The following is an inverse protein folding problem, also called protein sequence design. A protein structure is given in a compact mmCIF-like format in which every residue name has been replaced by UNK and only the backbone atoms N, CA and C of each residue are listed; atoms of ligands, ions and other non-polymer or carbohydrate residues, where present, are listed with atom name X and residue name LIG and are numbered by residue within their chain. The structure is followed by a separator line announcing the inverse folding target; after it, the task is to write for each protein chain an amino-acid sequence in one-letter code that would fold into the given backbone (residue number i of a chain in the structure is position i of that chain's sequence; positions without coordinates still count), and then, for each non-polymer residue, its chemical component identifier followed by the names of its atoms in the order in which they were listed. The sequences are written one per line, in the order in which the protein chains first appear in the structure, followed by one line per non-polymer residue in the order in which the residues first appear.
data_IF_167762516774
#
_entry.id   IF_167762516774
#
_cell.length_a   1.000
_cell.length_b   1.000
_cell.length_c   1.000
_cell.angle_alpha   90.00
_cell.angle_beta   90.00
_cell.angle_gamma   90.00
#
_symmetry.space_group_name_H-M   'P 1'
#
loop_
_entity.id
_entity.type
_entity.pdbx_description
1 polymer ?
#
# COMPACT_ATOMS: atom_id res chain seq x y z
N UNK A 1 0.04 -11.55 2.76
CA UNK A 1 -0.81 -11.50 4.28
C UNK A 1 -0.82 -10.10 4.75
N UNK A 2 -1.84 -9.20 5.07
CA UNK A 2 -2.08 -7.95 6.22
C UNK A 2 -3.01 -8.79 7.05
N UNK A 3 -2.47 -8.86 8.42
CA UNK A 3 -3.74 -8.99 9.30
C UNK A 3 -3.65 -7.73 10.07
N UNK A 4 -4.82 -7.18 10.66
CA UNK A 4 -5.05 -6.08 11.79
C UNK A 4 -5.90 -6.88 12.84
N UNK A 5 -5.81 -6.95 14.03
CA UNK A 5 -6.76 -7.66 15.14
C UNK A 5 -6.74 -6.56 16.04
N UNK A 6 -7.94 -6.09 16.14
CA UNK A 6 -8.93 -5.60 17.13
C UNK A 6 -7.88 -3.73 17.31
N UNK A 7 -7.15 -3.46 16.11
CA UNK A 7 -6.46 -2.24 16.06
C UNK A 7 -7.18 -0.87 16.22
N UNK A 8 -6.57 -0.31 17.62
CA UNK A 8 -7.28 0.89 18.07
C UNK A 8 -6.52 2.21 17.60
N UNK A 9 -6.37 3.53 17.23
CA UNK A 9 -5.33 4.36 17.38
C UNK A 9 -6.14 5.75 17.72
N UNK A 10 -5.82 6.39 18.73
CA UNK A 10 -6.31 7.50 18.67
C UNK A 10 -4.52 8.63 18.95
N UNK A 11 -5.43 9.98 18.60
CA UNK A 11 -3.84 11.16 18.60
C UNK A 11 -4.84 11.49 19.64
N UNK A 12 -3.24 12.30 20.52
CA UNK A 12 -3.53 13.28 21.59
C UNK A 12 -4.04 15.00 20.69
N UNK A 13 -5.51 14.98 21.72
CA UNK A 13 -5.78 16.36 21.44
C UNK A 13 -7.42 15.85 20.91
N UNK A 14 -7.06 14.92 20.25
CA UNK A 14 -8.40 14.40 19.43
C UNK A 14 -9.90 13.92 20.19
N UNK A 15 -11.46 14.10 19.58
CA UNK A 15 -12.29 13.37 20.61
C UNK A 15 -12.42 11.91 20.55
N UNK A 16 -12.39 11.53 18.99
CA UNK A 16 -12.53 10.37 18.92
C UNK A 16 -11.43 9.61 18.00
N UNK A 17 -10.74 8.66 18.35
CA UNK A 17 -9.92 7.42 18.10
C UNK A 17 -9.91 7.57 16.27
N UNK A 18 -8.76 7.56 15.71
CA UNK A 18 -9.10 7.56 13.85
C UNK A 18 -8.98 6.01 13.79
N UNK A 19 -8.62 5.45 14.26
CA UNK A 19 -9.21 3.87 14.03
C UNK A 19 -9.75 3.18 15.56
N UNK A 20 -11.03 2.08 15.75
CA UNK A 20 -11.46 2.27 16.60
C UNK A 20 -12.02 0.80 15.72
N UNK A 21 -11.10 -0.31 16.96
CA UNK A 21 -11.53 -1.39 17.18
C UNK A 21 -11.64 -2.58 15.47
N UNK A 22 -10.52 -1.93 14.88
CA UNK A 22 -10.17 -2.37 13.35
C UNK A 22 -9.73 -3.94 13.04
N UNK A 23 -10.67 -4.23 12.25
CA UNK A 23 -10.29 -5.50 12.78
C UNK A 23 -9.98 -6.18 10.81
N UNK A 24 -9.09 -6.44 10.27
CA UNK A 24 -9.08 -6.40 8.69
C UNK A 24 -7.75 -7.64 8.06
N UNK A 25 -8.30 -8.45 7.50
CA UNK A 25 -7.50 -10.11 6.84
C UNK A 25 -7.32 -9.59 5.32
N UNK A 26 -6.67 -9.29 4.70
CA UNK A 26 -6.08 -9.30 3.04
C UNK A 26 -4.61 -10.53 2.60
N UNK A 27 -5.34 -11.31 2.03
CA UNK A 27 -4.41 -12.48 1.99
C UNK A 27 -3.88 -12.25 0.58
N UNK A 28 -2.66 -13.49 0.51
CA UNK A 28 -1.40 -13.04 -0.56
C UNK A 28 -2.45 -12.98 -1.49
N UNK A 29 -1.66 -11.75 -2.38
CA UNK A 29 -1.88 -11.73 -4.17
C UNK A 29 -3.25 -11.28 -4.03
N UNK A 30 -4.15 -10.59 -3.15
CA UNK A 30 -5.36 -9.94 -3.21
C UNK A 30 -5.14 -8.76 -3.88
N UNK A 31 -6.07 -7.86 -4.43
CA UNK A 31 -6.07 -6.46 -4.69
C UNK A 31 -7.34 -5.85 -3.74
N UNK A 32 -6.99 -5.65 -3.21
CA UNK A 32 -7.87 -4.64 -2.26
C UNK A 32 -8.06 -2.96 -1.90
N UNK A 33 -9.14 -2.45 -2.37
CA UNK A 33 -9.05 -1.36 -2.58
C UNK A 33 -10.18 -0.45 -0.81
N UNK A 34 -9.23 0.23 -0.19
CA UNK A 34 -9.73 0.91 0.68
C UNK A 34 -10.39 2.07 0.71
N UNK A 35 -11.46 2.34 1.11
CA UNK A 35 -12.07 3.76 0.49
C UNK A 35 -13.18 4.06 2.09
N UNK A 36 -13.37 5.66 1.82
CA UNK A 36 -14.21 6.44 2.80
C UNK A 36 -13.55 7.72 2.74
N UNK A 37 -14.25 8.66 2.89
CA UNK A 37 -13.89 9.76 3.25
C UNK A 37 -13.25 10.25 3.64
N UNK A 38 -12.51 11.99 3.48
CA UNK A 38 -11.31 12.13 4.05
C UNK A 38 -11.10 12.07 5.44
N UNK A 39 -10.57 12.22 6.04
CA UNK A 39 -10.76 11.78 7.34
C UNK A 39 -10.87 10.70 8.29
N UNK A 40 -11.83 9.49 7.58
CA UNK A 40 -12.04 8.76 7.48
C UNK A 40 -10.85 6.85 8.36
N UNK A 41 -9.50 7.79 7.98
CA UNK A 41 -8.79 6.68 8.71
C UNK A 41 -7.39 6.14 8.20
N UNK A 42 -7.70 6.11 7.12
CA UNK A 42 -6.83 5.72 5.93
C UNK A 42 -5.40 5.59 6.00
N UNK A 43 -5.40 7.17 5.91
CA UNK A 43 -3.80 7.49 6.32
C UNK A 43 -3.38 7.16 7.25
N UNK A 44 -3.77 6.47 8.34
CA UNK A 44 -3.19 6.30 9.93
C UNK A 44 -3.39 4.91 9.65
N UNK A 45 -4.59 4.00 9.14
CA UNK A 45 -3.88 2.54 8.43
C UNK A 45 -2.83 2.41 7.85
N UNK A 46 -2.26 3.28 6.91
CA UNK A 46 -1.11 2.99 6.17
C UNK A 46 0.30 3.27 6.68
N UNK A 47 0.22 4.18 7.95
CA UNK A 47 1.12 4.75 8.86
C UNK A 47 1.52 3.66 10.16
N UNK A 48 0.60 2.90 9.75
CA UNK A 48 0.24 1.43 11.20
C UNK A 48 0.95 0.29 10.07
N UNK A 49 0.38 0.21 8.85
CA UNK A 49 1.25 -0.59 8.08
C UNK A 49 2.28 -0.59 7.85
N UNK A 50 3.03 0.69 7.78
CA UNK A 50 4.24 0.92 7.36
C UNK A 50 5.18 1.42 8.23
N UNK A 51 4.78 1.06 10.10
CA UNK A 51 5.64 1.02 11.08
C UNK A 51 5.85 2.46 11.21
N UNK A 52 5.20 3.71 10.65
CA UNK A 52 5.26 5.13 11.33
C UNK A 52 4.64 5.03 12.35
N UNK A 53 3.23 4.55 12.67
CA UNK A 53 2.35 4.92 13.82
C UNK A 53 2.77 3.66 14.12
N UNK A 54 2.30 3.73 15.86
CA UNK A 54 2.46 1.94 16.50
C UNK A 54 0.49 2.43 16.88
N UNK A 55 0.26 1.38 16.81
CA UNK A 55 -1.51 1.16 17.51
C UNK A 55 -1.39 1.50 18.91
N UNK A 56 -2.10 2.30 19.56
CA UNK A 56 -2.59 2.14 21.22
C UNK A 56 -2.78 0.30 21.65
N UNK A 57 -4.00 0.08 21.06
CA UNK A 57 -4.07 -1.87 21.23
C UNK A 57 -4.21 -2.44 20.36
N UNK A 58 -4.32 -3.75 20.39
CA UNK A 58 -4.78 -4.87 18.71
C UNK A 58 -3.22 -4.76 18.23
N UNK A 59 -3.30 -5.67 17.04
CA UNK A 59 -2.12 -6.60 16.79
C UNK A 59 -2.12 -6.26 15.38
N UNK A 60 -0.70 -5.64 14.39
CA UNK A 60 -0.62 -5.92 13.34
C UNK A 60 0.25 -7.11 12.90
N UNK A 61 -0.04 -8.03 11.69
CA UNK A 61 0.88 -8.87 11.49
C UNK A 61 1.20 -8.66 9.90
N UNK A 62 2.04 -8.38 8.99
CA UNK A 62 2.30 -8.03 7.64
C UNK A 62 3.57 -9.24 6.98
N UNK A 63 3.21 -9.66 6.21
CA UNK A 63 4.00 -10.68 5.74
C UNK A 63 4.66 -11.71 6.50
N UNK A 64 3.57 -12.06 7.81
CA UNK A 64 4.01 -13.13 8.81
C UNK A 64 4.77 -12.30 10.40
N UNK A 65 5.03 -11.08 9.82
CA UNK A 65 6.07 -10.08 10.49
C UNK A 65 4.92 -9.48 11.99
N UNK A 66 5.31 -10.21 13.15
CA UNK A 66 4.35 -9.36 14.35
C UNK A 66 5.17 -7.61 14.39
N UNK A 67 4.19 -6.63 14.18
CA UNK A 67 5.02 -5.01 14.38
C UNK A 67 5.01 -5.03 15.43
N UNK A 68 4.83 -5.68 16.44
CA UNK A 68 5.14 -5.50 17.99
C UNK A 68 6.45 -5.60 18.25
N UNK A 69 6.93 -6.29 17.56
CA UNK A 69 8.36 -7.22 17.59
C UNK A 69 9.47 -6.61 17.21
N UNK A 70 9.41 -5.63 16.19
CA UNK A 70 9.94 -4.67 15.58
C UNK A 70 10.36 -3.74 15.89
N UNK A 71 11.57 -3.67 16.85
CA UNK A 71 12.65 -2.68 17.53
C UNK A 71 12.55 -1.75 16.52
N UNK A 72 12.79 -0.52 16.45
CA UNK A 72 13.23 0.96 16.25
C UNK A 72 14.27 0.55 14.85
N UNK A 73 15.79 -0.23 15.29
CA UNK A 73 16.57 -0.28 14.65
C UNK A 73 16.52 -1.42 13.68
N UNK A 74 15.54 -2.15 13.83
CA UNK A 74 14.91 -2.76 12.65
C UNK A 74 13.69 -2.78 11.36
N UNK A 75 13.40 -1.28 11.68
CA UNK A 75 12.06 -0.62 10.85
C UNK A 75 12.80 -0.46 9.49
N UNK A 76 13.65 0.19 9.72
CA UNK A 76 14.65 0.04 7.92
C UNK A 76 14.31 -1.02 7.12
N UNK A 77 14.59 -2.01 7.73
CA UNK A 77 14.98 -3.32 7.20
C UNK A 77 13.30 -3.84 6.80
N UNK A 78 12.47 -4.21 7.75
CA UNK A 78 10.77 -4.00 7.69
C UNK A 78 10.60 -3.45 6.20
N UNK A 79 10.86 -1.76 6.57
CA UNK A 79 9.92 -1.33 5.08
C UNK A 79 10.74 -1.56 4.03
N UNK A 80 11.79 -1.80 3.95
CA UNK A 80 12.51 -2.57 2.68
C UNK A 80 11.90 -3.57 2.06
N UNK A 81 11.00 -4.17 2.52
CA UNK A 81 10.35 -5.31 2.08
C UNK A 81 8.73 -5.29 1.63
N UNK A 82 8.05 -3.93 2.39
CA UNK A 82 7.18 -3.34 1.47
C UNK A 82 7.48 -2.48 -0.32
N UNK A 83 7.00 -2.56 -0.81
CA UNK A 83 6.81 -1.46 -1.72
C UNK A 83 5.30 -0.28 -1.35
N UNK A 84 5.87 0.70 -1.40
CA UNK A 84 5.25 2.06 -0.70
C UNK A 84 5.13 3.31 -2.42
N UNK A 85 3.46 3.10 -2.57
CA UNK A 85 3.59 4.67 -3.56
C UNK A 85 3.35 5.58 -2.88
N UNK A 86 3.43 6.70 -2.81
CA UNK A 86 2.58 8.02 -2.14
C UNK A 86 1.95 9.03 -2.80
N UNK A 87 1.19 9.41 -2.03
CA UNK A 87 0.05 10.53 -3.23
C UNK A 87 0.88 11.77 -3.76
N UNK A 88 2.23 12.00 -2.94
CA UNK A 88 2.98 13.48 -3.58
C UNK A 88 4.07 12.77 -4.18
N UNK A 89 4.43 11.20 -4.64
CA UNK A 89 5.00 10.58 -5.10
C UNK A 89 6.84 10.65 -4.88
N UNK A 90 7.00 11.81 -3.88
CA UNK A 90 8.01 11.53 -3.21
C UNK A 90 9.82 11.12 -3.87
N UNK A 91 9.82 11.73 -5.37
CA UNK A 91 10.62 11.60 -5.95
C UNK A 91 12.14 12.36 -5.54
N UNK A 92 13.05 11.93 -5.83
CA UNK A 92 14.17 12.42 -5.80
C UNK A 92 14.84 13.45 -6.78
N UNK A 93 14.30 14.80 -6.66
CA UNK A 93 14.48 15.94 -7.73
C UNK A 93 15.53 16.24 -8.45
N UNK A 94 16.72 15.92 -7.90
CA UNK A 94 17.96 15.90 -8.26
C UNK A 94 18.64 14.70 -9.29
N UNK A 95 17.74 13.78 -9.08
CA UNK A 95 17.87 12.89 -9.27
C UNK A 95 17.35 12.21 -10.68
N UNK A 96 17.34 11.44 -11.96
CA UNK A 96 17.23 10.98 -12.58
C UNK A 96 16.00 10.44 -12.50
N UNK A 97 14.97 9.61 -13.68
CA UNK A 97 14.41 8.92 -13.93
C UNK A 97 15.28 7.38 -13.31
N UNK A 98 16.42 6.76 -14.07
CA UNK A 98 16.76 5.60 -13.69
C UNK A 98 17.20 5.92 -12.25
N UNK A 99 17.72 7.21 -11.90
CA UNK A 99 18.58 6.76 -10.64
C UNK A 99 17.33 6.93 -9.33
N UNK A 100 16.28 7.60 -9.27
CA UNK A 100 15.04 7.41 -8.79
C UNK A 100 15.07 5.79 -8.64
N UNK A 101 15.20 5.20 -9.65
CA UNK A 101 14.77 3.55 -9.49
C UNK A 101 16.24 3.03 -8.45
N UNK A 102 17.07 3.23 -9.36
CA UNK A 102 18.07 3.09 -9.09
C UNK A 102 18.44 2.89 -7.22
N UNK A 103 18.09 3.88 -7.12
CA UNK A 103 18.33 3.93 -5.47
C UNK A 103 17.96 3.19 -4.38
N UNK A 104 16.63 2.98 -4.85
CA UNK A 104 15.78 1.83 -4.14
C UNK A 104 16.57 0.80 -3.88
N UNK A 105 17.38 -0.09 -4.90
CA UNK A 105 18.13 -1.39 -5.12
C UNK A 105 19.68 -0.31 -4.32
N UNK A 106 20.16 -0.01 -4.47
CA UNK A 106 21.56 0.91 -3.76
C UNK A 106 20.84 0.64 -2.09
N UNK A 107 19.69 1.63 -2.10
CA UNK A 107 19.57 1.28 -0.17
C UNK A 107 19.40 -0.27 0.18
N UNK A 108 18.96 -1.11 -1.16
CA UNK A 108 19.06 -2.41 -0.70
C UNK A 108 20.00 -3.10 -0.71
N UNK A 109 21.28 -2.87 -0.89
CA UNK A 109 22.39 -3.27 -1.27
C UNK A 109 22.53 -4.23 -2.10
N UNK A 110 21.97 -3.88 -3.15
CA UNK A 110 22.04 -4.68 -4.36
C UNK A 110 23.43 -4.06 -5.16
N UNK A 111 23.94 -4.78 -6.28
CA UNK A 111 25.57 -4.64 -6.43
C UNK A 111 24.94 -3.98 -7.91
N UNK A 112 25.96 -2.90 -8.25
CA UNK A 112 25.81 -1.87 -9.71
C UNK A 112 26.00 -2.78 -10.71
N UNK A 113 26.64 -4.25 -11.06
CA UNK A 113 25.90 -4.85 -11.69
C UNK A 113 24.71 -5.38 -12.12
N UNK A 114 23.84 -5.47 -10.75
CA UNK A 114 22.50 -6.30 -10.93
C UNK A 114 21.47 -5.07 -11.06
N UNK A 115 21.71 -4.03 -10.83
CA UNK A 115 21.08 -2.67 -11.06
C UNK A 115 21.22 -2.39 -12.16
N UNK A 116 22.05 -2.58 -13.04
CA UNK A 116 22.29 -1.93 -14.37
C UNK A 116 21.37 -2.87 -14.93
N UNK A 117 20.81 -4.40 -14.68
CA UNK A 117 19.88 -5.38 -15.10
C UNK A 117 18.91 -5.12 -14.83
N UNK A 118 18.66 -4.58 -13.49
CA UNK A 118 17.35 -4.64 -12.81
C UNK A 118 16.64 -3.24 -13.61
N UNK A 119 17.11 -2.27 -13.21
CA UNK A 119 16.68 -0.75 -13.66
C UNK A 119 15.49 -0.62 -14.94
N UNK A 120 16.38 -1.13 -15.86
CA UNK A 120 15.55 -0.94 -17.58
C UNK A 120 15.23 -1.83 -17.74
N UNK A 121 15.08 -3.43 -16.50
CA UNK A 121 13.20 -4.12 -16.91
C UNK A 121 11.81 -3.33 -16.38
N UNK A 122 12.46 -2.64 -15.36
CA UNK A 122 11.57 -1.65 -14.58
C UNK A 122 11.05 -1.04 -15.27
N UNK A 123 11.58 0.05 -15.74
CA UNK A 123 11.20 1.30 -16.27
C UNK A 123 10.59 1.17 -17.52
N UNK A 124 10.66 -0.92 -18.40
CA UNK A 124 9.75 -1.14 -19.41
C UNK A 124 8.32 -1.26 -18.85
N UNK A 125 8.79 -1.95 -17.40
CA UNK A 125 7.24 -2.10 -17.21
C UNK A 125 6.20 -1.19 -16.90
N UNK A 126 7.07 -0.28 -16.60
CA UNK A 126 6.49 1.07 -16.46
C UNK A 126 5.71 1.92 -17.72
N UNK A 127 6.38 1.70 -18.74
CA UNK A 127 6.44 2.75 -19.93
C UNK A 127 7.63 3.69 -19.81
N UNK A 128 8.65 3.94 -19.36
CA UNK A 128 9.47 5.02 -19.16
C UNK A 128 11.11 4.69 -19.69
N UNK A 129 11.35 4.12 -20.11
CA UNK A 129 12.46 3.51 -21.26
C UNK A 129 13.25 4.81 -21.51
N UNK A 130 12.18 5.44 -22.58
CA UNK A 130 12.59 6.35 -22.76
C UNK A 130 13.27 7.31 -22.57
N UNK A 131 12.91 7.80 -20.82
CA UNK A 131 12.53 9.09 -19.84
C UNK A 131 13.89 8.74 -19.09
N UNK A 132 13.98 7.35 -18.84
CA UNK A 132 15.43 7.04 -18.36
C UNK A 132 16.17 8.15 -17.80
N UNK A 133 17.26 9.26 -18.80
CA UNK A 133 17.67 10.08 -18.28
C UNK A 133 16.83 11.56 -18.09
N UNK A 134 15.65 11.63 -18.37
CA UNK A 134 14.75 12.93 -17.64
C UNK A 134 14.73 12.72 -15.85
N UNK A 135 14.99 14.13 -15.70
CA UNK A 135 14.35 14.70 -14.10
C UNK A 135 13.10 14.64 -13.77
N UNK A 136 12.52 14.81 -12.83
CA UNK A 136 11.26 14.67 -12.34
C UNK A 136 11.05 15.63 -12.67
N UNK A 137 11.30 17.05 -12.62
CA UNK A 137 10.48 18.21 -13.21
C UNK A 137 10.29 18.20 -14.78
N UNK A 138 10.89 17.10 -15.31
CA UNK A 138 10.60 17.06 -17.09
C UNK A 138 9.90 16.35 -17.34
N UNK A 139 9.07 15.58 -16.02
CA UNK A 139 8.12 14.74 -16.29
C UNK A 139 6.68 15.20 -16.13
N UNK A 140 5.39 14.67 -16.98
CA UNK A 140 4.33 14.90 -16.51
C UNK A 140 3.71 14.15 -15.44
N UNK A 141 3.14 14.76 -14.35
CA UNK A 141 2.36 14.32 -13.40
C UNK A 141 1.87 12.32 -13.25
N UNK A 142 1.35 11.97 -13.99
CA UNK A 142 1.18 10.78 -14.91
C UNK A 142 2.75 9.55 -14.95
N UNK A 143 3.48 10.69 -15.72
CA UNK A 143 4.83 10.20 -15.54
C UNK A 143 5.81 10.12 -14.34
N UNK A 144 5.40 11.12 -13.74
CA UNK A 144 5.75 10.99 -12.27
C UNK A 144 5.75 10.00 -11.22
N UNK A 145 4.24 9.73 -11.33
CA UNK A 145 3.63 8.72 -10.45
C UNK A 145 4.11 7.15 -10.89
N UNK A 146 4.17 7.07 -12.28
CA UNK A 146 5.12 5.72 -12.84
C UNK A 146 6.43 5.47 -12.23
N UNK A 147 7.07 6.60 -12.19
CA UNK A 147 8.21 6.54 -11.73
C UNK A 147 8.56 6.36 -10.18
N UNK A 148 7.48 6.85 -9.64
CA UNK A 148 7.02 6.27 -7.94
C UNK A 148 6.82 4.47 -7.50
N UNK A 149 6.05 4.40 -9.00
CA UNK A 149 5.73 2.77 -8.81
C UNK A 149 6.07 1.82 -8.90
N UNK A 150 7.09 2.52 -10.27
CA UNK A 150 8.98 1.93 -10.57
C UNK A 150 9.67 1.96 -9.34
N UNK A 151 9.93 2.75 -8.56
CA UNK A 151 10.69 2.57 -7.41
C UNK A 151 10.24 1.52 -6.45
N UNK A 152 8.72 1.92 -6.12
CA UNK A 152 8.35 1.11 -4.99
C UNK A 152 8.09 -0.83 -5.38
N UNK A 153 8.68 -0.78 -6.72
CA UNK A 153 8.63 -2.48 -6.94
C UNK A 153 9.37 -2.95 -7.67
N UNK A 154 10.96 -1.96 -7.49
CA UNK A 154 11.94 -2.59 -8.05
C UNK A 154 12.78 -3.72 -7.42
N UNK A 155 12.05 -3.85 -6.18
CA UNK A 155 12.34 -4.71 -5.42
C UNK A 155 11.75 -6.04 -5.23
N UNK A 156 10.75 -6.25 -5.88
CA UNK A 156 9.82 -7.35 -6.28
C UNK A 156 8.94 -6.87 -4.88
N UNK A 157 8.19 -6.35 -4.19
CA UNK A 157 7.84 -6.92 -3.05
C UNK A 157 6.60 -7.59 -3.08
N UNK A 158 6.32 -8.09 -2.06
CA UNK A 158 5.36 -9.29 -1.55
C UNK A 158 4.24 -8.37 -1.31
N UNK A 159 4.34 -6.98 -1.28
CA UNK A 159 3.22 -6.11 -0.24
C UNK A 159 3.62 -4.64 -1.10
N UNK A 160 2.09 -4.43 -1.71
CA UNK A 160 2.09 -3.17 -2.53
C UNK A 160 1.19 -1.98 -1.75
N UNK A 161 1.56 -1.10 -1.16
CA UNK A 161 0.86 -0.60 -1.05
C UNK A 161 0.32 1.21 -1.19
N UNK A 162 -0.20 1.65 -1.98
CA UNK A 162 -0.60 3.19 -2.83
C UNK A 162 -1.45 3.72 -2.18
N UNK A 163 -1.04 5.06 -1.41
CA UNK A 163 -1.33 6.32 -0.81
C UNK A 163 -2.22 6.73 -2.13
N UNK A 164 -3.79 6.98 -2.01
CA UNK A 164 -4.02 7.87 -3.09
C UNK A 164 -3.63 7.75 -4.50
N UNK A 165 -3.47 6.57 -5.50
CA UNK A 165 -1.97 7.20 -6.57
C UNK A 165 -2.49 7.67 -7.83
N UNK A 166 -4.14 7.65 -7.60
CA UNK A 166 -4.07 8.68 -9.15
C UNK A 166 -4.98 10.04 -8.64
N UNK A 167 -4.70 10.39 -7.32
CA UNK A 167 -5.23 11.59 -7.34
C UNK A 167 -4.35 13.05 -7.54
N UNK A 168 -4.66 14.08 -8.25
CA UNK A 168 -4.61 14.72 -9.11
C UNK A 168 -4.28 14.54 -10.92
N UNK A 169 -4.63 13.38 -11.52
CA UNK A 169 -4.43 12.81 -12.31
C UNK A 169 -5.70 12.88 -13.54
N UNK A 170 -5.68 12.90 -15.15
CA UNK A 170 -6.73 13.02 -15.51
C UNK A 170 -7.09 11.56 -16.02
N UNK A 171 -8.40 11.39 -16.12
CA UNK A 171 -9.22 9.86 -16.06
C UNK A 171 -8.37 9.06 -16.99
N UNK A 172 -7.60 9.37 -18.09
CA UNK A 172 -7.48 8.54 -18.98
C UNK A 172 -5.66 8.22 -18.19
N UNK A 173 -4.79 8.99 -17.92
CA UNK A 173 -3.58 8.48 -16.93
C UNK A 173 -4.22 7.95 -15.89
N UNK A 174 -5.08 7.73 -15.03
CA UNK A 174 -5.98 7.31 -14.24
C UNK A 174 -6.27 5.82 -14.20
N UNK A 175 -6.72 5.52 -14.95
CA UNK A 175 -6.80 4.11 -16.45
C UNK A 175 -5.68 3.10 -16.38
N UNK A 176 -4.78 3.93 -17.09
CA UNK A 176 -3.55 3.65 -17.26
C UNK A 176 -2.25 3.05 -15.76
N UNK A 177 -2.38 4.12 -14.68
CA UNK A 177 -1.91 4.03 -13.46
C UNK A 177 -2.81 3.06 -12.53
N UNK A 178 -4.27 2.47 -13.19
CA UNK A 178 -4.74 1.34 -12.14
C UNK A 178 -4.35 0.15 -13.41
N UNK A 179 -4.42 0.68 -14.27
CA UNK A 179 -3.90 -0.82 -15.42
C UNK A 179 -2.14 -1.58 -14.86
N UNK A 180 -1.55 -0.52 -14.56
CA UNK A 180 -0.51 -0.87 -13.81
C UNK A 180 -0.34 -1.52 -13.08
N UNK A 181 -0.91 -0.90 -11.92
CA UNK A 181 -1.20 -1.69 -10.46
C UNK A 181 -1.90 -3.17 -11.01
N UNK A 182 -2.69 -2.95 -11.45
CA UNK A 182 -3.58 -4.68 -11.72
C UNK A 182 -2.26 -5.38 -12.29
N UNK A 183 -1.60 -4.72 -13.54
CA UNK A 183 -0.87 -6.13 -14.15
C UNK A 183 1.03 -6.41 -12.94
N UNK A 184 1.04 -5.37 -11.93
CA UNK A 184 1.82 -5.93 -10.66
C UNK A 184 0.95 -6.94 -9.85
N UNK A 185 -0.29 -6.84 -9.47
CA UNK A 185 -0.78 -8.18 -8.79
C UNK A 185 -0.99 -9.27 -9.54
N UNK A 186 -1.04 -9.08 -10.86
CA UNK A 186 -1.12 -10.65 -11.52
C UNK A 186 0.10 -11.36 -11.40
N UNK A 187 1.47 -10.42 -11.75
CA UNK A 187 2.78 -11.11 -10.88
C UNK A 187 2.76 -11.16 -9.53
N UNK A 188 1.88 -11.58 -8.68
CA UNK A 188 1.85 -12.03 -7.52
C UNK A 188 2.31 -11.00 -6.32
N UNK A 189 2.12 -9.67 -6.59
CA UNK A 189 1.92 -8.82 -5.50
C UNK A 189 0.59 -8.53 -4.99
N UNK A 190 0.20 -8.57 -3.23
CA UNK A 190 -0.83 -8.01 -2.50
C UNK A 190 -1.10 -6.49 -3.01
N UNK A 191 -2.11 -6.29 -2.84
CA UNK A 191 -1.94 -4.63 -3.37
C UNK A 191 -2.85 -4.10 -2.76
N UNK A 192 -2.95 -3.30 -1.51
CA UNK A 192 -3.96 -2.31 -1.12
C UNK A 192 -3.88 -1.06 -1.45
N UNK A 193 -4.66 -0.85 -2.21
CA UNK A 193 -4.91 0.95 -2.82
C UNK A 193 -6.19 1.53 -2.15
N UNK A 194 -5.49 2.79 -1.47
CA UNK A 194 -6.78 3.90 -0.61
C UNK A 194 -6.74 4.62 -1.70
N UNK A 195 -8.33 5.01 -2.02
CA UNK A 195 -9.08 6.19 -2.94
C UNK A 195 -9.99 6.55 -2.15
N UNK A 196 -10.26 6.91 -2.67
CA UNK A 196 -12.00 8.17 -2.76
C UNK A 196 -12.93 7.89 -3.91
N UNK A 197 -12.55 7.54 -5.05
CA UNK A 197 -12.73 7.81 -6.41
C UNK A 197 -13.66 6.36 -6.52
N UNK A 198 -14.91 6.67 -6.77
CA UNK A 198 -15.70 5.54 -7.07
C UNK A 198 -15.26 5.09 -8.59
N UNK A 199 -15.41 5.65 -9.43
CA UNK A 199 -15.76 5.32 -10.86
C UNK A 199 -14.23 4.20 -10.88
N UNK A 200 -12.94 4.10 -10.25
CA UNK A 200 -12.16 3.69 -10.33
C UNK A 200 -12.80 2.06 -9.69
N UNK A 201 -12.97 2.65 -8.50
CA UNK A 201 -13.14 1.15 -7.29
C UNK A 201 -14.13 0.17 -7.95
N UNK A 202 -15.39 1.21 -8.68
CA UNK A 202 -16.32 0.21 -9.53
C UNK A 202 -16.14 0.05 -10.76
N UNK A 203 -14.78 0.21 -11.73
CA UNK A 203 -14.51 -0.22 -12.82
C UNK A 203 -13.83 -1.67 -12.81
N UNK A 204 -12.66 -1.81 -12.06
CA UNK A 204 -12.33 -3.33 -11.56
C UNK A 204 -12.62 -4.41 -10.83
N UNK A 205 -14.20 -3.99 -10.28
CA UNK A 205 -14.81 -4.68 -9.11
C UNK A 205 -14.00 -5.82 -8.73
N UNK A 206 -12.63 -5.44 -7.77
CA UNK A 206 -11.74 -5.71 -7.05
C UNK A 206 -12.72 -5.78 -5.28
N UNK A 207 -12.16 -6.46 -4.34
CA UNK A 207 -12.41 -6.53 -3.24
C UNK A 207 -12.34 -4.81 -2.60
N UNK A 208 -13.68 -4.43 -1.78
CA UNK A 208 -13.36 -3.13 -0.88
C UNK A 208 -13.80 -3.18 0.49
N UNK A 209 -13.12 -2.58 1.10
CA UNK A 209 -13.40 -2.58 2.27
C UNK A 209 -13.52 -0.98 2.43
N UNK A 210 -14.41 -0.75 3.35
CA UNK A 210 -15.01 0.69 3.70
C UNK A 210 -14.69 1.11 4.66
N UNK A 211 -13.88 2.08 5.23
CA UNK A 211 -13.71 2.66 6.17
C UNK A 211 -14.38 4.19 6.50
N UNK A 212 -15.28 4.35 8.03
CA UNK A 212 -16.06 5.75 8.10
C UNK A 212 -15.65 5.80 9.68
N UNK A 213 -15.56 6.64 9.89
CA UNK A 213 -15.04 7.15 11.61
C UNK A 213 -14.61 6.26 12.12
N UNK A 214 -13.18 5.71 11.58
CA UNK A 214 -12.18 4.74 12.21
C UNK A 214 -12.77 3.29 12.46
N UNK A 215 -14.21 3.07 11.62
CA UNK A 215 -14.66 1.76 11.76
C UNK A 215 -14.27 1.04 10.21
N UNK A 216 -14.33 -0.15 10.37
CA UNK A 216 -14.79 -0.62 8.99
C UNK A 216 -16.06 -0.92 8.85
N UNK A 217 -17.06 -0.65 7.96
CA UNK A 217 -18.24 -0.92 8.09
C UNK A 217 -18.56 -1.60 7.12
N UNK A 218 -17.88 -2.32 5.94
CA UNK A 218 -17.95 -3.04 4.63
C UNK A 218 -16.57 -3.31 4.24
N UNK A 219 -17.18 -4.97 4.28
CA UNK A 219 -15.97 -5.77 3.45
C UNK A 219 -16.88 -6.53 2.20
N UNK A 220 -16.38 -5.92 1.28
CA UNK A 220 -17.01 -6.79 -0.37
C UNK A 220 -15.81 -7.83 -0.28
N UNK A 221 -15.99 -8.54 -0.72
CA UNK A 221 -14.88 -9.74 -1.10
C UNK A 221 -14.50 -9.81 -2.57
N UNK A 222 -15.88 -9.82 -3.07
CA UNK A 222 -15.89 -10.05 -4.56
C UNK A 222 -17.32 -8.78 -5.37
N UNK A 223 -16.71 -8.35 -6.83
CA UNK A 223 -17.64 -7.45 -7.51
C UNK A 223 -17.55 -6.07 -6.08
N UNK A 224 -16.68 -5.81 -5.38
CA UNK A 224 -17.00 -4.85 -4.69
C UNK A 224 -17.42 -3.65 -5.19
N UNK A 225 -18.21 -2.53 -5.09
CA UNK A 225 -18.95 -1.27 -5.27
C UNK A 225 -18.73 -0.56 -4.41
N UNK A 226 -18.15 0.93 -4.22
CA UNK A 226 -17.94 1.56 -3.49
C UNK A 226 -19.11 3.03 -4.07
N UNK A 227 -20.10 3.72 -3.06
CA UNK A 227 -20.26 5.01 -3.27
C UNK A 227 -20.60 5.89 -2.23
N UNK A 228 -19.82 7.02 -2.34
CA UNK A 228 -19.64 8.20 -1.19
C UNK A 228 -20.68 8.47 -0.02
N UNK A 229 -22.01 8.29 -0.81
CA UNK A 229 -22.88 8.71 -0.13
C UNK A 229 -23.93 7.85 0.43
N UNK A 230 -23.67 6.39 0.42
CA UNK A 230 -24.90 5.37 0.86
C UNK A 230 -24.55 5.81 2.11
N UNK A 231 -25.81 5.43 2.42
CA UNK A 231 -26.50 4.98 3.57
C UNK A 231 -26.09 4.07 4.36
N UNK A 232 -26.04 3.91 5.68
CA UNK A 232 -25.80 2.65 6.70
C UNK A 232 -25.86 1.53 6.25
N UNK A 233 -25.04 0.58 5.60
CA UNK A 233 -25.37 -0.87 5.98
C UNK A 233 -25.09 -1.35 6.67
N UNK A 234 -26.10 -2.58 7.02
CA UNK A 234 -26.26 -3.34 8.02
C UNK A 234 -25.30 -4.17 9.06
N UNK A 235 -25.23 -4.22 9.98
CA UNK A 235 -24.54 -4.31 11.16
C UNK A 235 -23.65 -5.60 10.56
N UNK A 236 -22.82 -6.21 10.07
CA UNK A 236 -22.09 -7.48 9.69
C UNK A 236 -22.02 -8.14 11.38
N UNK A 237 -22.02 -9.57 11.45
CA UNK A 237 -21.69 -10.32 12.40
C UNK A 237 -20.26 -10.40 13.02
N UNK A 238 -19.64 -9.85 14.09
CA UNK A 238 -18.88 -9.96 14.89
C UNK A 238 -18.21 -11.75 14.31
N UNK A 239 -17.29 -12.08 13.34
CA UNK A 239 -16.58 -13.39 13.31
C UNK A 239 -15.39 -13.11 13.85
N UNK A 240 -15.17 -13.91 14.76
CA UNK A 240 -13.96 -14.14 15.49
C UNK A 240 -13.35 -14.89 14.62
N UNK A 241 -12.02 -14.09 14.07
CA UNK A 241 -10.87 -15.02 13.19
C UNK A 241 -10.15 -15.80 13.73
N UNK A 242 -10.50 -17.03 13.44
CA UNK A 242 -9.57 -17.90 14.14
C UNK A 242 -8.33 -17.94 13.55
N UNK A 243 -7.50 -17.78 14.80
CA UNK A 243 -5.70 -17.90 13.91
C UNK A 243 -5.63 -19.37 13.90
N UNK A 244 -4.97 -19.73 12.91
CA UNK A 244 -4.47 -21.30 12.67
C UNK A 244 -3.49 -21.38 13.50
N UNK A 245 -3.48 -22.50 14.71
CA UNK A 245 -1.99 -22.37 15.69
C UNK A 245 -0.87 -22.75 14.53
N UNK A 246 -0.99 -22.59 13.82
CA UNK A 246 0.34 -22.87 13.19
C UNK A 246 1.44 -21.98 12.96
N UNK A 247 0.66 -20.86 12.79
CA UNK A 247 1.79 -19.10 12.72
C UNK A 247 2.21 -18.84 14.19
N UNK A 248 2.18 -19.30 15.14
CA UNK A 248 3.26 -19.34 16.34
C UNK A 248 4.42 -19.90 16.40
N UNK A 249 4.73 -20.94 15.66
CA UNK A 249 6.49 -21.77 15.86
C UNK A 249 7.29 -21.44 15.10
N UNK A 250 7.17 -20.70 14.48
CA UNK A 250 8.26 -20.38 14.11
C UNK A 250 8.86 -18.97 14.55
N UNK A 251 9.58 -19.06 15.91
CA UNK A 251 10.06 -18.42 16.56
C UNK A 251 11.68 -18.78 16.36
N UNK A 252 12.76 -17.63 16.22
CA UNK A 252 13.87 -17.65 15.99
C UNK A 252 14.81 -18.42 15.20
N UNK A 253 14.68 -17.24 13.80
CA UNK A 253 16.14 -17.07 13.46
C UNK A 253 15.55 -15.68 12.17
N UNK A 254 16.29 -14.45 12.66
CA UNK A 254 16.05 -13.53 11.74
C UNK A 254 16.88 -12.19 12.79
N UNK A 255 18.47 -12.95 12.73
CA UNK A 255 18.74 -11.66 13.04
C UNK A 255 19.45 -10.29 12.20
#
# INVERSE_FOLDING_TARGET
MILLDSVTKKYPGDEKPALDDVSLHIEPNEFVFLVGKSGAGKSTLMKMITKEENPDSGKIIIGGIDLDYVKRRHIPGYRRRLGVVFQDFKLLPRRTVYENVAFALEIAGMSGKDIRKTVPKVLELVDLSEQAKKFPHQLSGGQQQRVSIARSVARQPKILIADEPTANLDKLTTEEIIGLLKKINDFGTTILVTTHNENIVNSLQKRVVTLRDGKIVNDQKHNGVYKLDSTPVPKMPTRVVQIPGHALKQKRKII
#
